data_IF_431253128453
#
_entry.id   IF_431253128453
#
_cell.length_a   1.000
_cell.length_b   1.000
_cell.length_c   1.000
_cell.angle_alpha   90.00
_cell.angle_beta   90.00
_cell.angle_gamma   90.00
#
_symmetry.space_group_name_H-M   'P 1'
#
loop_
_entity.id
_entity.type
_entity.pdbx_description
1 polymer ?
#
# COMPACT_ATOMS: atom_id res chain seq x y z
N UNK A 1 10.56 31.04 -8.68
CA UNK A 1 10.28 29.25 -8.20
C UNK A 1 10.79 28.79 -6.59
N UNK A 2 10.41 29.33 -6.06
CA UNK A 2 10.28 28.52 -4.38
C UNK A 2 8.84 28.31 -3.43
N UNK A 3 9.17 26.96 -3.70
CA UNK A 3 8.01 26.18 -3.07
C UNK A 3 8.29 26.66 -1.67
N UNK A 4 6.93 27.51 -1.02
CA UNK A 4 7.21 27.89 0.18
C UNK A 4 7.51 26.44 1.63
N UNK A 5 7.57 27.17 2.83
CA UNK A 5 7.52 26.15 3.63
C UNK A 5 6.10 25.46 3.99
N UNK A 6 5.38 26.26 4.27
CA UNK A 6 4.16 25.56 4.74
C UNK A 6 3.41 24.74 2.82
N UNK A 7 3.61 25.57 2.28
CA UNK A 7 3.53 24.39 1.02
C UNK A 7 4.05 22.83 0.85
N UNK A 8 5.21 23.35 0.96
CA UNK A 8 5.77 21.81 1.35
C UNK A 8 5.55 21.01 2.12
N UNK A 9 5.26 21.22 3.27
CA UNK A 9 4.45 20.88 4.31
C UNK A 9 3.20 20.09 4.18
N UNK A 10 2.14 21.00 3.33
CA UNK A 10 0.85 20.38 3.04
C UNK A 10 1.34 19.13 1.63
N UNK A 11 1.95 19.31 0.89
CA UNK A 11 2.37 18.69 -0.15
C UNK A 11 2.96 17.18 0.20
N UNK A 12 3.75 17.21 1.16
CA UNK A 12 4.11 16.36 2.13
C UNK A 12 2.72 15.32 3.29
N UNK A 13 1.88 15.82 3.41
CA UNK A 13 0.90 15.75 4.68
C UNK A 13 0.12 15.32 3.58
N UNK A 14 -0.17 15.90 2.20
CA UNK A 14 -1.41 14.81 0.81
C UNK A 14 -0.61 13.43 0.89
N UNK A 15 0.67 13.67 0.37
CA UNK A 15 1.55 12.51 -0.17
C UNK A 15 1.51 11.45 0.67
N UNK A 16 1.44 11.60 2.32
CA UNK A 16 1.58 10.74 3.55
C UNK A 16 -0.14 9.81 3.30
N UNK A 17 -1.30 10.86 3.29
CA UNK A 17 -2.61 10.46 3.01
C UNK A 17 -3.02 9.56 1.97
N UNK A 18 -2.13 9.99 0.74
CA UNK A 18 -2.53 8.99 -0.61
C UNK A 18 -2.06 7.62 -0.40
N UNK A 19 -0.62 7.37 0.21
CA UNK A 19 0.18 6.48 0.44
C UNK A 19 -0.69 5.76 1.17
N UNK A 20 -1.10 6.50 2.85
CA UNK A 20 -1.26 5.74 3.72
C UNK A 20 -3.09 4.70 3.16
N UNK A 21 -3.62 5.52 2.29
CA UNK A 21 -5.08 4.97 1.51
C UNK A 21 -4.53 3.90 0.99
N UNK A 22 -3.80 3.63 0.04
CA UNK A 22 -3.21 3.05 -1.21
C UNK A 22 -2.50 1.90 -0.70
N UNK A 23 -1.57 1.40 0.55
CA UNK A 23 -1.33 0.85 1.81
C UNK A 23 -2.40 0.22 2.38
N UNK A 24 -3.48 0.62 3.25
CA UNK A 24 -4.39 -0.05 3.74
C UNK A 24 -4.81 -1.25 3.24
N UNK A 25 -5.50 -1.12 2.13
CA UNK A 25 -6.10 -2.91 2.23
C UNK A 25 -5.26 -3.68 1.74
N UNK A 26 -3.83 -3.44 1.10
CA UNK A 26 -3.05 -4.16 1.11
C UNK A 26 -2.55 -5.18 2.33
N UNK A 27 -2.41 -4.19 3.14
CA UNK A 27 -2.32 -4.29 4.87
C UNK A 27 -3.23 -5.00 6.05
N UNK A 28 -4.03 -4.80 5.48
CA UNK A 28 -5.22 -5.77 5.91
C UNK A 28 -5.37 -7.04 5.31
N UNK A 29 -5.57 -7.01 4.09
CA UNK A 29 -5.30 -8.83 3.72
C UNK A 29 -3.34 -9.04 4.14
N UNK A 30 -2.74 -8.67 3.98
CA UNK A 30 -1.59 -9.39 4.82
C UNK A 30 -1.90 -9.88 6.12
N UNK A 31 -2.40 -9.02 7.18
CA UNK A 31 -2.87 -8.92 8.63
C UNK A 31 -3.81 -10.29 8.78
N UNK A 32 -4.88 -9.99 7.92
CA UNK A 32 -5.94 -11.57 7.71
C UNK A 32 -5.04 -12.63 7.15
N UNK A 33 -4.38 -12.66 6.44
CA UNK A 33 -3.42 -14.24 5.80
C UNK A 33 -2.78 -14.19 6.54
N UNK A 34 -1.52 -13.33 6.99
CA UNK A 34 -0.92 -13.79 7.87
C UNK A 34 -1.05 -14.50 9.15
N UNK A 35 -2.16 -14.01 9.55
CA UNK A 35 -2.98 -14.40 10.71
C UNK A 35 -3.53 -16.03 11.01
N UNK A 36 -4.47 -15.99 9.86
CA UNK A 36 -4.89 -17.62 9.69
C UNK A 36 -3.89 -18.46 9.12
N UNK A 37 -2.67 -18.18 8.32
CA UNK A 37 -1.84 -18.71 8.24
C UNK A 37 -0.72 -19.23 9.63
N UNK A 38 -0.87 -18.30 10.57
CA UNK A 38 -0.22 -18.52 11.81
C UNK A 38 -0.83 -19.07 12.76
N UNK A 39 -2.23 -19.37 12.99
CA UNK A 39 -3.34 -19.68 13.63
C UNK A 39 -3.44 -21.20 13.01
N UNK A 40 -3.43 -21.70 11.88
CA UNK A 40 -3.07 -22.90 11.28
C UNK A 40 -2.11 -23.55 11.36
N UNK A 41 -0.67 -22.85 11.73
CA UNK A 41 0.76 -23.63 11.93
C UNK A 41 0.83 -24.13 13.38
N UNK A 42 -0.03 -23.01 14.31
CA UNK A 42 -0.03 -23.34 15.53
C UNK A 42 -0.92 -24.73 16.30
N UNK A 43 -2.31 -24.83 15.51
CA UNK A 43 -3.19 -25.54 15.19
C UNK A 43 -2.49 -26.98 14.68
N UNK A 44 -1.80 -27.05 13.65
CA UNK A 44 -1.04 -28.67 13.21
C UNK A 44 -0.08 -28.64 14.15
N UNK A 45 0.50 -28.18 14.30
CA UNK A 45 1.86 -28.25 15.31
C UNK A 45 2.84 -28.39 14.20
N UNK A 46 2.74 -27.94 12.73
CA UNK A 46 3.96 -27.74 11.69
C UNK A 46 4.70 -26.29 12.08
N UNK A 47 6.06 -26.61 12.52
CA UNK A 47 6.42 -25.31 12.79
C UNK A 47 7.82 -25.64 11.44
N UNK A 48 7.36 -26.24 10.10
CA UNK A 48 8.31 -26.07 9.38
C UNK A 48 8.91 -24.80 8.38
N UNK A 49 8.93 -23.31 8.37
CA UNK A 49 9.01 -22.41 7.86
C UNK A 49 8.99 -22.18 6.56
N UNK A 50 9.66 -23.36 6.18
CA UNK A 50 9.28 -23.46 4.29
C UNK A 50 7.89 -23.45 4.03
N UNK A 51 7.09 -24.38 4.66
CA UNK A 51 5.74 -24.42 4.53
C UNK A 51 4.98 -23.17 4.93
N UNK A 52 5.45 -22.63 5.70
CA UNK A 52 4.96 -21.42 6.13
C UNK A 52 4.82 -19.99 5.01
N UNK A 53 5.95 -20.01 4.36
CA UNK A 53 6.68 -19.27 3.81
C UNK A 53 6.04 -18.59 2.55
N UNK A 54 5.87 -20.38 1.79
CA UNK A 54 4.92 -20.78 0.14
C UNK A 54 3.32 -19.57 0.62
N UNK A 55 2.47 -20.53 0.82
CA UNK A 55 1.28 -19.98 1.12
C UNK A 55 0.88 -18.13 1.38
N UNK A 56 1.78 -17.71 2.44
CA UNK A 56 2.21 -16.56 3.14
C UNK A 56 2.27 -15.60 1.37
N UNK A 57 3.45 -15.65 0.92
CA UNK A 57 4.23 -15.07 0.10
C UNK A 57 3.16 -15.42 -1.56
N UNK A 58 2.41 -16.07 -1.95
CA UNK A 58 1.83 -16.44 -2.88
C UNK A 58 0.29 -15.58 -2.48
N UNK A 59 -0.35 -15.10 -1.22
CA UNK A 59 -0.95 -14.45 -0.90
C UNK A 59 -0.80 -13.10 -1.24
N UNK A 60 0.27 -12.64 -0.52
CA UNK A 60 0.60 -11.61 -0.76
C UNK A 60 0.97 -11.02 -2.41
N UNK A 61 1.45 -11.88 -3.37
CA UNK A 61 1.83 -11.79 -4.39
C UNK A 61 0.39 -11.51 -5.12
N UNK A 62 -0.46 -12.43 -4.60
CA UNK A 62 -2.02 -12.29 -4.93
C UNK A 62 -2.81 -11.32 -4.95
N UNK A 63 -2.71 -10.36 -3.96
CA UNK A 63 -2.71 -9.14 -3.08
C UNK A 63 -2.50 -7.86 -3.73
N UNK A 64 -1.22 -7.95 -4.42
CA UNK A 64 -0.48 -6.48 -5.02
C UNK A 64 -1.23 -6.86 -6.36
N UNK A 65 -1.16 -8.20 -7.46
CA UNK A 65 -1.99 -8.21 -8.14
C UNK A 65 -3.61 -7.69 -8.92
N UNK A 66 -3.90 -8.17 -7.26
CA UNK A 66 -5.57 -7.79 -7.41
C UNK A 66 -5.27 -6.35 -7.19
N UNK A 67 -4.56 -5.95 -6.39
CA UNK A 67 -5.00 -4.22 -5.83
C UNK A 67 -3.39 -3.24 -7.18
N UNK A 68 -3.27 -4.11 -7.09
CA UNK A 68 -2.31 -3.62 -8.83
C UNK A 68 -2.87 -2.46 -9.59
N UNK A 69 -4.41 -2.45 -10.21
CA UNK A 69 -4.87 -1.56 -11.15
C UNK A 69 -5.65 -0.74 -10.28
N UNK A 70 -6.41 -0.48 -8.89
CA UNK A 70 -6.42 0.50 -8.25
C UNK A 70 -4.97 1.49 -7.81
N UNK A 71 -3.96 0.81 -7.47
CA UNK A 71 -2.83 1.28 -6.88
C UNK A 71 -2.29 2.49 -8.15
N UNK A 72 -2.48 1.67 -9.30
CA UNK A 72 -1.95 2.41 -10.43
C UNK A 72 -3.27 3.77 -10.83
N UNK A 73 -4.13 3.88 -10.57
CA UNK A 73 -5.32 4.62 -10.83
C UNK A 73 -5.15 5.67 -9.78
N UNK A 74 -5.12 5.37 -8.39
CA UNK A 74 -4.57 6.70 -7.41
C UNK A 74 -2.84 7.36 -7.51
N UNK A 75 -2.14 6.67 -8.18
CA UNK A 75 -0.83 7.19 -8.01
C UNK A 75 -1.25 8.25 -9.32
N UNK A 76 -1.98 7.85 -10.75
CA UNK A 76 -2.25 8.46 -11.61
C UNK A 76 -2.71 9.92 -11.04
N UNK A 77 -4.03 9.49 -10.15
CA UNK A 77 -4.32 10.98 -9.90
C UNK A 77 -4.16 11.75 -9.18
N UNK A 78 -2.73 11.03 -8.00
CA UNK A 78 -1.88 11.79 -7.56
C UNK A 78 -0.83 12.92 -7.97
N UNK A 79 -0.63 12.12 -9.41
CA UNK A 79 0.42 13.17 -10.36
C UNK A 79 -0.37 14.05 -10.84
N UNK A 80 -1.37 13.83 -11.64
CA UNK A 80 -2.29 14.88 -11.89
C UNK A 80 -2.95 16.20 -10.95
N UNK A 81 -3.14 15.84 -9.77
CA UNK A 81 -3.08 16.82 -8.93
C UNK A 81 -2.00 17.20 -8.64
N UNK A 82 -1.26 17.32 -8.44
CA UNK A 82 0.71 17.81 -8.01
C UNK A 82 0.49 18.49 -9.59
N UNK A 83 0.82 17.81 -11.06
CA UNK A 83 1.04 18.78 -12.21
C UNK A 83 0.07 20.20 -12.52
N UNK A 84 -0.94 19.55 -12.07
CA UNK A 84 -2.69 20.33 -12.04
C UNK A 84 -2.28 21.43 -11.25
N UNK A 85 -1.94 21.49 -10.37
CA UNK A 85 -1.62 22.70 -8.99
C UNK A 85 -0.73 23.25 -9.20
N UNK A 86 0.82 22.51 -10.05
CA UNK A 86 1.75 22.99 -10.52
C UNK A 86 1.35 24.10 -11.66
N UNK A 87 0.46 23.74 -12.45
CA UNK A 87 0.72 24.17 -13.72
C UNK A 87 -0.46 25.23 -13.51
N UNK A 88 -1.51 25.45 -12.69
CA UNK A 88 -2.28 26.65 -12.50
C UNK A 88 -1.79 27.64 -11.75
N UNK A 89 -0.77 27.37 -11.35
CA UNK A 89 0.11 28.46 -10.90
C UNK A 89 1.20 29.37 -11.62
N UNK A 90 0.48 30.34 -12.13
CA UNK A 90 0.56 31.62 -12.30
C UNK A 90 0.49 32.15 -11.04
#
# INVERSE_FOLDING_TARGET
>A
MTITVPEALDLARYAMMVTLQMAAPILLIGMFVGLLISLLQAVTQIQEQTLSFIPKMLAMAAAVVVFAPWISSRMMEFARDMLGNVSAGH
#
